data_IF_810091673294
#
_entry.id   IF_810091673294
#
_cell.length_a   1.000
_cell.length_b   1.000
_cell.length_c   1.000
_cell.angle_alpha   90.00
_cell.angle_beta   90.00
_cell.angle_gamma   90.00
#
_symmetry.space_group_name_H-M   'P 1'
#
loop_
_entity.id
_entity.type
_entity.pdbx_description
1 polymer ?
#
# COMPACT_ATOMS: atom_id res chain seq x y z
N UNK A 1 -8.40 3.59 -26.29
CA UNK A 1 -7.26 4.15 -26.87
C UNK A 1 -6.20 3.44 -25.88
N UNK A 2 -5.12 2.85 -26.45
CA UNK A 2 -4.29 2.42 -25.24
C UNK A 2 -3.58 3.44 -25.48
N UNK A 3 -2.51 3.62 -23.73
CA UNK A 3 -1.96 4.76 -23.78
C UNK A 3 -0.68 4.71 -24.00
N UNK A 4 -0.53 5.95 -25.02
CA UNK A 4 0.82 5.41 -25.48
C UNK A 4 2.01 5.44 -24.59
N UNK A 5 2.65 4.47 -24.90
CA UNK A 5 4.04 3.97 -24.40
C UNK A 5 4.55 4.76 -22.35
N UNK A 6 4.78 3.96 -21.48
CA UNK A 6 4.76 3.80 -20.36
C UNK A 6 6.03 5.39 -20.54
N UNK A 7 5.86 6.52 -20.23
CA UNK A 7 6.38 7.46 -19.54
C UNK A 7 7.35 6.92 -18.09
N UNK A 8 8.35 7.03 -18.33
CA UNK A 8 9.50 6.57 -17.94
C UNK A 8 9.45 7.54 -16.82
N UNK A 9 8.76 7.42 -15.76
CA UNK A 9 8.82 8.74 -14.90
C UNK A 9 10.01 8.73 -13.86
N UNK A 10 10.95 9.57 -14.17
CA UNK A 10 12.40 9.75 -12.93
C UNK A 10 11.59 9.88 -12.25
N UNK A 11 11.77 8.91 -10.99
CA UNK A 11 10.99 9.35 -9.63
C UNK A 11 11.84 10.75 -8.87
N UNK A 12 12.83 10.66 -9.18
CA UNK A 12 13.22 11.91 -8.71
C UNK A 12 13.18 13.14 -9.05
N UNK A 13 12.82 13.64 -10.79
CA UNK A 13 12.33 14.03 -11.47
C UNK A 13 10.90 14.53 -10.94
N UNK A 14 9.87 13.75 -10.93
CA UNK A 14 8.40 13.75 -10.31
C UNK A 14 8.58 14.66 -8.84
N UNK A 15 9.61 13.85 -8.27
CA UNK A 15 9.25 13.93 -6.73
C UNK A 15 10.00 15.74 -6.49
N UNK A 16 11.06 15.93 -7.32
CA UNK A 16 11.10 17.39 -7.38
C UNK A 16 10.64 18.28 -7.88
N UNK A 17 9.71 17.74 -9.20
CA UNK A 17 8.71 18.57 -9.60
C UNK A 17 7.15 18.91 -8.83
N UNK A 18 7.19 18.15 -8.11
CA UNK A 18 5.87 17.83 -6.93
C UNK A 18 6.16 18.52 -5.86
N UNK A 19 7.01 18.20 -5.08
CA UNK A 19 7.59 18.55 -3.60
C UNK A 19 8.91 19.39 -3.48
N UNK A 20 9.62 19.98 -4.59
CA UNK A 20 10.43 21.08 -4.51
C UNK A 20 12.00 20.18 -4.29
N UNK A 21 13.33 20.27 -5.05
CA UNK A 21 14.48 19.92 -4.32
C UNK A 21 14.05 19.36 -2.92
N UNK A 22 14.59 18.54 -2.18
CA UNK A 22 15.01 18.42 -0.86
C UNK A 22 16.51 18.00 -1.19
N UNK A 23 17.59 18.44 -0.28
CA UNK A 23 18.89 17.16 -0.26
C UNK A 23 18.00 16.03 0.77
N UNK A 24 18.70 14.93 -0.03
CA UNK A 24 19.01 13.50 -0.03
C UNK A 24 19.52 13.86 1.60
N UNK A 25 18.90 14.21 2.67
CA UNK A 25 19.25 13.59 4.50
C UNK A 25 19.17 12.14 3.97
N UNK A 26 20.34 12.00 4.32
CA UNK A 26 20.53 10.57 4.90
C UNK A 26 20.17 10.53 6.25
N UNK A 27 18.52 9.72 6.38
CA UNK A 27 17.91 9.68 7.10
C UNK A 27 16.88 7.95 7.07
N UNK A 28 17.48 7.35 8.19
CA UNK A 28 17.02 6.20 8.35
C UNK A 28 15.37 6.06 8.41
N UNK A 29 14.45 5.78 8.19
CA UNK A 29 12.93 5.41 8.18
C UNK A 29 12.38 4.69 9.23
N UNK A 30 12.31 5.35 10.32
CA UNK A 30 11.28 4.32 11.99
C UNK A 30 10.13 4.16 12.03
N UNK A 31 9.15 5.68 11.65
CA UNK A 31 7.88 5.50 11.68
C UNK A 31 7.54 6.10 10.54
N UNK A 32 6.16 5.35 10.21
CA UNK A 32 5.82 5.75 8.71
C UNK A 32 4.06 6.60 9.27
N UNK A 33 3.47 7.10 8.72
CA UNK A 33 1.72 7.54 8.66
C UNK A 33 1.66 6.94 7.44
N UNK A 34 0.45 6.25 7.09
CA UNK A 34 0.65 5.95 5.46
C UNK A 34 -1.59 6.26 5.52
N UNK A 35 -1.55 7.47 4.44
CA UNK A 35 -2.78 8.31 4.59
C UNK A 35 -3.58 7.84 3.15
N UNK A 36 -4.59 7.29 3.59
CA UNK A 36 -5.69 6.87 2.48
C UNK A 36 -7.03 8.21 2.27
N UNK A 37 -7.11 8.42 1.21
CA UNK A 37 -8.87 8.41 0.75
C UNK A 37 -9.53 8.62 -0.12
N UNK A 38 -10.61 9.00 -0.47
CA UNK A 38 -11.26 9.05 -1.36
C UNK A 38 -12.19 9.89 -1.87
N UNK A 39 -12.52 9.71 -3.33
CA UNK A 39 -14.06 10.74 -3.61
C UNK A 39 -14.76 9.71 -4.62
N UNK A 40 -16.11 9.87 -4.17
CA UNK A 40 -17.17 9.36 -5.06
C UNK A 40 -17.95 10.10 -6.13
N UNK A 41 -18.59 9.20 -6.93
CA UNK A 41 -19.09 9.65 -7.69
C UNK A 41 -20.40 10.80 -6.54
N UNK A 42 -20.75 12.03 -7.81
CA UNK A 42 -21.49 12.96 -7.15
C UNK A 42 -23.04 12.36 -7.22
N UNK A 43 -23.99 12.56 -6.22
CA UNK A 43 -25.58 12.09 -6.83
C UNK A 43 -26.15 10.79 -6.35
N UNK A 44 -25.23 10.07 -4.98
CA UNK A 44 -25.05 8.98 -5.00
C UNK A 44 -25.90 9.48 -3.63
N UNK A 45 -27.61 7.69 -3.34
CA UNK A 45 -27.79 7.94 -2.48
C UNK A 45 -27.22 7.83 -0.91
N UNK A 46 -26.68 6.79 -1.01
CA UNK A 46 -25.80 6.80 0.14
C UNK A 46 -23.82 6.03 -0.39
N UNK A 47 -22.66 7.31 -0.14
CA UNK A 47 -21.65 6.60 -0.63
C UNK A 47 -21.44 5.17 0.32
N UNK A 48 -20.67 4.68 -0.94
CA UNK A 48 -19.91 3.27 -0.25
C UNK A 48 -18.81 3.62 1.06
N UNK A 49 -19.23 2.34 1.60
CA UNK A 49 -18.33 2.30 3.33
C UNK A 49 -16.72 1.67 2.63
N UNK A 50 -16.08 2.42 2.96
CA UNK A 50 -14.67 1.84 2.60
C UNK A 50 -13.40 2.27 3.78
N UNK A 51 -13.03 0.84 3.62
CA UNK A 51 -11.97 0.64 4.52
C UNK A 51 -10.60 0.70 3.98
N UNK A 52 -9.64 0.81 4.54
CA UNK A 52 -7.89 0.85 4.92
C UNK A 52 -7.84 -0.74 5.46
N UNK A 53 -7.05 -1.29 4.66
CA UNK A 53 -6.44 -2.57 4.80
C UNK A 53 -5.21 -2.58 5.02
N UNK A 54 -4.26 -2.75 6.46
CA UNK A 54 -2.62 -3.09 6.24
C UNK A 54 -2.75 -4.49 6.23
N UNK A 55 -2.04 -5.41 5.79
CA UNK A 55 -1.23 -6.52 6.23
C UNK A 55 0.02 -6.96 6.02
N UNK A 56 0.72 -7.66 6.87
CA UNK A 56 1.78 -8.08 7.11
C UNK A 56 2.07 -9.02 7.01
N UNK A 57 3.09 -9.43 6.40
CA UNK A 57 3.34 -11.32 5.78
C UNK A 57 5.24 -11.08 5.91
N UNK A 58 5.24 -12.46 6.29
CA UNK A 58 6.67 -13.05 6.10
C UNK A 58 7.00 -13.48 4.72
N UNK A 59 8.45 -14.01 4.61
CA UNK A 59 8.85 -14.16 3.42
C UNK A 59 8.16 -15.64 2.84
N UNK A 60 7.89 -16.68 3.25
CA UNK A 60 6.55 -17.96 2.62
C UNK A 60 5.61 -16.91 2.39
N UNK A 61 5.23 -15.65 2.63
CA UNK A 61 3.74 -15.35 2.23
C UNK A 61 2.47 -15.80 3.25
N UNK A 62 3.21 -16.25 4.25
CA UNK A 62 2.64 -16.82 5.98
C UNK A 62 1.62 -14.69 6.27
N UNK A 63 0.49 -14.80 6.85
CA UNK A 63 0.22 -13.84 7.38
C UNK A 63 0.82 -13.75 8.59
N UNK A 64 0.89 -12.62 9.19
CA UNK A 64 1.49 -12.33 10.51
C UNK A 64 0.45 -11.38 11.32
N UNK A 65 -0.22 -10.45 10.66
CA UNK A 65 -1.29 -9.46 11.12
C UNK A 65 -1.91 -8.57 9.81
N UNK A 66 -3.15 -8.55 10.60
CA UNK A 66 -4.07 -7.47 9.66
C UNK A 66 -3.95 -6.14 10.43
N UNK A 67 -4.25 -4.87 10.05
CA UNK A 67 -4.46 -3.47 10.50
C UNK A 67 -5.48 -3.50 9.52
N UNK A 68 -6.91 -3.30 10.01
CA UNK A 68 -8.04 -2.97 9.67
C UNK A 68 -9.28 -2.38 11.16
N UNK A 69 -10.26 -2.17 10.46
CA UNK A 69 -11.35 -1.80 11.07
C UNK A 69 -12.03 -3.09 12.23
N UNK A 70 -11.58 -4.19 11.71
CA UNK A 70 -11.63 -4.78 13.09
C UNK A 70 -11.26 -5.61 14.02
N UNK A 71 -9.64 -4.84 13.53
CA UNK A 71 -8.22 -5.32 14.39
C UNK A 71 -7.47 -4.21 14.15
N UNK A 72 -7.67 -3.01 14.72
CA UNK A 72 -7.34 -1.93 14.91
C UNK A 72 -5.80 -1.46 15.68
N UNK A 73 -5.19 -2.30 16.16
CA UNK A 73 -4.44 -2.35 16.89
C UNK A 73 -2.91 -3.50 16.44
N UNK A 74 -1.96 -3.48 16.20
CA UNK A 74 -1.15 -4.87 16.02
C UNK A 74 0.40 -4.12 16.60
N UNK A 75 1.11 -5.32 16.76
CA UNK A 75 2.79 -4.96 16.46
C UNK A 75 2.98 -4.45 15.70
N UNK A 76 3.23 -2.99 16.23
CA UNK A 76 3.83 -1.58 15.86
C UNK A 76 3.41 -0.96 14.79
N UNK A 77 1.92 -1.35 14.59
CA UNK A 77 0.92 -0.43 13.19
C UNK A 77 -0.72 -0.52 14.45
N UNK A 78 -1.40 0.41 13.91
CA UNK A 78 -2.48 1.29 14.40
C UNK A 78 -3.20 1.61 13.51
N UNK A 79 -4.71 1.80 13.43
CA UNK A 79 -5.23 2.63 12.43
C UNK A 79 -5.50 3.26 13.45
N UNK A 80 -5.84 5.05 12.46
CA UNK A 80 -6.27 6.06 13.55
C UNK A 80 -8.10 5.45 13.55
N UNK A 81 -8.72 4.92 13.09
CA UNK A 81 -10.45 4.50 12.44
C UNK A 81 -11.05 6.02 12.02
N UNK A 82 -12.33 5.17 12.05
CA UNK A 82 -13.10 6.49 10.75
C UNK A 82 -13.61 7.47 12.09
N UNK A 83 -12.75 8.51 12.85
CA UNK A 83 -13.17 8.97 13.86
C UNK A 83 -12.59 10.58 13.18
N UNK A 84 -13.83 10.98 12.84
CA UNK A 84 -14.35 12.24 12.84
C UNK A 84 -14.34 12.64 14.07
N UNK A 85 -14.09 12.47 15.20
CA UNK A 85 -14.30 12.87 16.80
C UNK A 85 -12.51 13.19 17.19
N UNK A 86 -12.70 14.65 17.37
CA UNK A 86 -11.16 15.37 17.74
C UNK A 86 -11.48 15.23 19.40
N UNK A 87 -10.30 14.38 19.76
CA UNK A 87 -9.48 13.69 20.64
C UNK A 87 -8.84 14.98 20.37
N UNK A 88 -8.51 15.75 21.22
CA UNK A 88 -7.70 17.07 21.33
C UNK A 88 -5.81 16.82 21.58
N UNK A 89 -6.05 15.45 21.84
CA UNK A 89 -4.26 14.63 22.36
C UNK A 89 -4.37 13.50 21.73
N UNK A 90 -4.94 13.32 20.48
CA UNK A 90 -5.03 12.47 19.08
C UNK A 90 -5.05 13.54 17.95
N UNK A 91 -3.54 13.40 17.24
CA UNK A 91 -3.26 14.15 15.98
C UNK A 91 -4.49 13.10 15.22
N UNK A 92 -5.55 13.73 14.62
CA UNK A 92 -6.37 12.76 13.44
C UNK A 92 -5.72 13.15 12.09
N UNK A 93 -6.16 12.40 11.42
CA UNK A 93 -5.72 12.76 9.95
C UNK A 93 -5.65 13.71 9.30
N UNK A 94 -7.19 14.40 9.32
CA UNK A 94 -7.34 15.65 8.74
C UNK A 94 -6.83 16.78 9.24
N UNK A 95 -6.48 17.19 10.88
CA UNK A 95 -5.62 17.97 11.57
C UNK A 95 -4.57 18.49 11.39
N UNK A 96 -3.38 17.36 10.80
CA UNK A 96 -2.40 17.70 10.89
C UNK A 96 -1.73 18.06 9.32
N UNK A 97 -2.72 17.77 8.78
CA UNK A 97 -2.79 17.97 6.86
C UNK A 97 -1.99 19.11 6.23
N UNK A 98 -1.36 18.83 5.63
CA UNK A 98 -0.22 19.69 4.75
C UNK A 98 -1.99 20.34 3.71
N UNK A 99 -2.25 21.19 4.12
CA UNK A 99 -3.87 22.05 3.46
C UNK A 99 -4.23 20.92 2.32
N UNK A 100 -5.09 20.47 2.29
CA UNK A 100 -5.67 19.50 1.32
C UNK A 100 -5.68 18.66 0.38
N UNK A 101 -5.07 17.83 1.46
CA UNK A 101 -4.86 15.95 0.98
C UNK A 101 -6.20 15.57 1.34
N UNK A 102 -6.92 14.21 0.70
CA UNK A 102 -8.58 14.42 1.70
C UNK A 102 -8.03 13.03 2.10
N UNK A 103 -7.41 12.76 3.65
CA UNK A 103 -7.02 11.64 4.04
C UNK A 103 -8.82 11.33 4.98
N UNK A 104 -9.22 10.34 4.90
CA UNK A 104 -10.48 9.25 5.12
C UNK A 104 -9.84 8.68 6.58
N UNK A 105 -9.01 7.80 6.48
CA UNK A 105 -8.15 6.92 6.95
C UNK A 105 -6.46 7.14 7.11
N UNK A 106 -6.23 6.47 8.22
CA UNK A 106 -4.69 6.38 8.29
C UNK A 106 -4.25 5.28 9.19
N UNK A 107 -3.11 4.35 8.91
CA UNK A 107 -2.44 3.47 9.29
C UNK A 107 -1.24 4.16 9.99
N UNK A 108 -0.57 3.86 11.05
CA UNK A 108 0.84 4.36 11.95
C UNK A 108 1.45 2.88 12.09
N UNK A 109 3.06 3.09 11.20
CA UNK A 109 3.24 1.80 11.25
C UNK A 109 5.27 2.30 12.16
N UNK A 110 5.64 1.63 13.08
CA UNK A 110 6.74 1.79 13.69
C UNK A 110 7.58 0.81 13.45
N UNK A 111 8.51 0.84 12.51
CA UNK A 111 8.98 -0.27 11.71
C UNK A 111 10.49 -0.75 13.12
N UNK A 112 10.12 -0.42 14.33
CA UNK A 112 10.85 -0.71 14.78
C UNK A 112 10.44 -1.91 16.24
N UNK A 113 9.05 -1.96 16.15
CA UNK A 113 7.79 -2.95 16.51
C UNK A 113 7.31 -3.89 16.01
N UNK A 114 7.73 -3.87 14.43
CA UNK A 114 6.40 -4.68 13.64
C UNK A 114 7.44 -6.19 13.61
N UNK A 115 7.11 -7.63 13.62
CA UNK A 115 7.71 -8.68 13.97
C UNK A 115 8.50 -8.28 13.11
N UNK A 116 10.07 -9.17 13.46
CA UNK A 116 11.47 -9.18 12.94
C UNK A 116 10.99 -10.35 11.32
N UNK A 117 10.06 -11.15 11.23
CA UNK A 117 10.36 -11.75 10.37
C UNK A 117 8.66 -11.43 8.86
N UNK A 118 8.73 -9.64 9.23
CA UNK A 118 7.93 -9.44 8.22
C UNK A 118 8.65 -8.91 7.06
N UNK A 119 8.24 -9.09 6.21
CA UNK A 119 9.13 -9.27 4.56
C UNK A 119 8.20 -8.29 3.66
N UNK A 120 6.57 -7.98 3.92
CA UNK A 120 5.89 -7.67 2.89
C UNK A 120 4.98 -7.24 4.26
N UNK A 121 4.35 -5.73 3.50
CA UNK A 121 3.28 -4.86 3.94
C UNK A 121 2.34 -4.41 2.90
N UNK A 122 1.43 -5.11 2.78
CA UNK A 122 0.48 -4.87 1.49
C UNK A 122 -0.79 -3.84 2.23
N UNK A 123 -0.67 -2.98 1.40
CA UNK A 123 -1.96 -1.75 1.78
C UNK A 123 -2.89 -1.95 0.52
N UNK A 124 -4.04 -1.99 1.22
CA UNK A 124 -5.39 -1.79 0.25
C UNK A 124 -6.79 -1.36 1.08
N UNK A 125 -7.58 -0.95 -0.04
CA UNK A 125 -8.80 -0.37 0.27
C UNK A 125 -10.05 -1.60 -0.14
N UNK A 126 -10.64 -1.74 0.45
CA UNK A 126 -11.96 -2.45 0.30
C UNK A 126 -13.63 -1.72 0.41
N UNK A 127 -14.29 -1.61 -0.14
CA UNK A 127 -15.62 -1.40 -0.29
C UNK A 127 -16.67 -2.52 0.32
N UNK A 128 -17.18 -2.49 1.33
CA UNK A 128 -18.07 -3.49 2.16
C UNK A 128 -19.83 -2.97 1.90
N UNK A 129 -19.89 -2.32 0.85
CA UNK A 129 -21.33 -1.59 0.68
C UNK A 129 -21.88 -2.33 -0.20
N UNK A 130 -20.74 -3.06 -1.09
CA UNK A 130 -21.69 -3.99 -2.26
C UNK A 130 -21.10 -3.29 -3.39
N UNK A 131 -21.01 -3.45 -4.85
CA UNK A 131 -21.51 -2.89 -5.82
C UNK A 131 -20.02 -2.62 -6.77
N UNK A 132 -18.89 -2.74 -6.12
CA UNK A 132 -17.32 -2.67 -6.32
C UNK A 132 -17.02 -1.17 -6.22
N UNK A 133 -16.51 -0.83 -6.91
CA UNK A 133 -15.47 0.91 -7.11
C UNK A 133 -16.65 1.21 -8.22
N UNK A 134 -17.93 0.84 -8.29
CA UNK A 134 -18.20 1.68 -9.36
C UNK A 134 -18.54 2.92 -9.67
N UNK A 135 -19.10 3.47 -8.04
CA UNK A 135 -19.46 4.81 -7.56
C UNK A 135 -18.12 5.62 -6.70
N UNK A 136 -17.26 4.82 -6.89
CA UNK A 136 -15.88 5.59 -6.75
C UNK A 136 -15.17 6.26 -7.42
N UNK A 137 -14.67 7.61 -7.57
CA UNK A 137 -14.23 8.21 -8.46
C UNK A 137 -12.72 8.41 -8.44
N UNK A 138 -12.20 8.29 -7.13
CA UNK A 138 -10.63 8.59 -7.18
C UNK A 138 -10.15 7.89 -5.27
N UNK A 139 -8.96 7.10 -5.73
CA UNK A 139 -8.36 6.88 -4.29
C UNK A 139 -7.73 7.50 -4.16
N UNK A 140 -6.48 8.62 -3.16
CA UNK A 140 -5.57 9.10 -2.94
C UNK A 140 -4.99 8.10 -1.76
N UNK A 141 -3.41 8.43 -1.83
CA UNK A 141 -2.63 7.61 -0.59
C UNK A 141 -1.65 8.30 -0.94
N UNK A 142 -1.06 8.71 0.55
CA UNK A 142 0.11 9.05 1.14
C UNK A 142 0.69 8.05 1.85
N UNK A 143 2.56 8.41 2.00
CA UNK A 143 3.35 7.66 2.86
C UNK A 143 3.94 8.82 3.48
N UNK A 144 4.18 9.25 4.58
CA UNK A 144 4.61 10.21 5.54
C UNK A 144 5.78 9.60 6.56
N UNK A 145 7.09 10.62 6.22
CA UNK A 145 8.08 10.00 7.41
C UNK A 145 7.53 10.82 8.63
N UNK A 146 7.55 10.22 9.92
CA UNK A 146 6.76 10.91 11.29
C UNK A 146 8.13 10.49 12.30
N UNK A 147 9.35 9.96 11.24
CA UNK A 147 10.07 9.43 12.34
C UNK A 147 11.30 10.56 13.78
N UNK A 148 11.12 11.65 13.42
CA UNK A 148 11.75 13.00 13.88
C UNK A 148 10.79 13.98 14.33
N UNK A 149 9.91 14.02 13.73
CA UNK A 149 8.99 14.94 14.21
C UNK A 149 7.92 14.82 14.63
N UNK A 150 7.55 15.64 16.06
CA UNK A 150 6.65 15.15 17.00
C UNK A 150 5.33 16.32 15.92
N UNK A 151 5.74 17.90 15.38
CA UNK A 151 5.20 18.38 14.68
C UNK A 151 4.53 17.92 13.28
N UNK A 152 3.71 17.54 12.95
CA UNK A 152 2.69 17.35 11.81
C UNK A 152 3.13 18.13 10.60
N UNK A 153 3.15 19.47 10.91
CA UNK A 153 3.71 20.56 9.94
C UNK A 153 4.54 19.99 9.34
N UNK A 154 5.59 19.69 10.11
CA UNK A 154 7.21 19.03 9.79
C UNK A 154 7.44 17.88 8.83
N UNK A 155 5.64 17.14 8.92
CA UNK A 155 6.38 15.84 8.17
C UNK A 155 6.80 15.56 7.09
N UNK A 156 7.06 14.58 6.60
CA UNK A 156 7.61 14.79 4.97
C UNK A 156 7.16 13.29 4.58
N UNK A 157 6.35 13.93 3.53
CA UNK A 157 5.95 12.94 2.58
C UNK A 157 7.18 12.06 1.98
N UNK A 158 6.71 11.26 1.46
CA UNK A 158 7.84 9.85 1.02
C UNK A 158 7.50 9.37 -0.52
N UNK A 159 5.95 9.15 -0.65
CA UNK A 159 5.18 9.59 -1.80
C UNK A 159 4.04 9.70 -1.55
N UNK A 160 3.37 10.25 -2.88
CA UNK A 160 2.01 10.60 -3.03
C UNK A 160 1.49 10.05 -3.93
N UNK A 161 0.16 9.43 -4.59
CA UNK A 161 -0.29 8.63 -5.09
C UNK A 161 -2.22 9.26 -5.21
N UNK A 162 -2.32 9.17 -6.42
CA UNK A 162 -4.01 9.19 -7.19
C UNK A 162 -4.09 8.34 -7.85
N UNK A 163 -5.34 7.52 -7.81
CA UNK A 163 -5.73 6.82 -8.53
C UNK A 163 -7.01 6.88 -9.47
N UNK A 164 -7.28 7.06 -10.52
CA UNK A 164 -9.01 7.30 -11.15
C UNK A 164 -9.25 5.88 -10.87
N UNK A 165 -10.41 5.76 -10.46
CA UNK A 165 -11.13 4.59 -10.36
C UNK A 165 -12.53 4.24 -11.27
N UNK A 166 -12.76 5.49 -11.61
CA UNK A 166 -13.99 5.45 -12.35
C UNK A 166 -14.29 4.18 -13.82
N UNK A 167 -13.37 3.51 -13.94
CA UNK A 167 -12.93 2.63 -15.12
C UNK A 167 -13.54 1.16 -14.45
N UNK A 168 -13.42 0.81 -13.43
CA UNK A 168 -13.97 -0.22 -12.85
C UNK A 168 -15.44 -0.11 -12.67
N UNK A 169 -16.29 -0.96 -13.51
CA UNK A 169 -17.30 -1.38 -13.67
C UNK A 169 -17.91 -2.42 -13.52
N UNK A 170 -16.90 -3.15 -12.87
CA UNK A 170 -17.43 -4.83 -12.39
C UNK A 170 -17.42 -3.98 -10.88
N UNK A 171 -18.67 -4.85 -10.57
CA UNK A 171 -19.58 -4.71 -9.43
C UNK A 171 -19.01 -5.89 -8.58
N UNK A 172 -18.16 -6.71 -9.11
CA UNK A 172 -17.38 -8.05 -8.17
C UNK A 172 -15.99 -7.85 -7.58
N UNK A 173 -15.08 -6.41 -7.97
CA UNK A 173 -14.09 -6.21 -7.77
C UNK A 173 -14.18 -4.96 -6.33
N UNK A 174 -14.31 -5.46 -5.33
CA UNK A 174 -14.82 -5.64 -3.85
C UNK A 174 -13.36 -4.93 -2.90
N UNK A 175 -12.00 -5.15 -3.48
CA UNK A 175 -10.94 -4.78 -3.59
C UNK A 175 -9.75 -4.21 -4.15
N UNK A 176 -8.90 -3.19 -3.70
CA UNK A 176 -7.99 -2.63 -4.16
C UNK A 176 -6.46 -2.89 -3.76
N UNK A 177 -5.66 -3.47 -3.91
CA UNK A 177 -4.44 -3.49 -3.39
C UNK A 177 -3.55 -1.76 -4.05
N UNK A 178 -3.21 -0.71 -3.31
CA UNK A 178 -2.77 0.30 -3.53
C UNK A 178 -1.08 -0.22 -3.80
N UNK A 179 -0.94 -0.30 -2.71
CA UNK A 179 1.30 -0.90 -3.02
C UNK A 179 1.35 -1.64 -1.95
N UNK A 180 2.66 -2.03 -2.19
CA UNK A 180 3.31 -3.27 -1.48
C UNK A 180 4.98 -2.30 -0.99
N UNK A 181 5.18 -2.43 0.71
CA UNK A 181 6.58 -2.39 0.84
C UNK A 181 7.25 -3.29 1.41
N UNK A 182 8.18 -3.85 0.68
CA UNK A 182 9.49 -5.16 1.05
C UNK A 182 10.50 -4.64 1.35
N UNK A 183 11.10 -5.02 2.12
CA UNK A 183 12.03 -5.44 2.76
C UNK A 183 13.04 -6.50 1.56
N UNK A 184 14.15 -5.79 1.04
CA UNK A 184 15.07 -6.16 -0.01
C UNK A 184 15.83 -6.63 0.80
N UNK A 185 16.55 -7.62 0.33
CA UNK A 185 18.15 -8.36 1.37
C UNK A 185 19.33 -8.12 0.73
N UNK A 186 20.08 -7.54 1.71
CA UNK A 186 21.64 -7.16 0.79
C UNK A 186 22.15 -8.65 -0.09
N UNK A 187 21.99 -9.81 0.55
CA UNK A 187 22.41 -10.55 -0.22
C UNK A 187 21.53 -10.80 -1.73
N UNK A 188 20.32 -10.60 -2.15
CA UNK A 188 19.52 -10.21 -3.31
C UNK A 188 20.42 -10.66 -4.52
N UNK A 189 19.26 -10.75 -5.60
CA UNK A 189 20.49 -10.58 -7.17
C UNK A 189 19.98 -9.06 -7.57
N UNK A 190 19.45 -8.61 -7.22
CA UNK A 190 19.08 -6.94 -6.90
C UNK A 190 20.69 -6.30 -6.77
N UNK A 191 21.39 -6.45 -5.85
CA UNK A 191 22.06 -6.48 -4.84
C UNK A 191 23.29 -6.48 -5.24
N UNK A 192 23.11 -7.33 -6.21
CA UNK A 192 24.69 -8.05 -6.43
C UNK A 192 24.68 -8.04 -8.13
N UNK A 193 23.95 -7.42 -8.86
CA UNK A 193 23.59 -6.41 -9.70
C UNK A 193 23.97 -5.43 -9.40
N UNK A 194 23.25 -4.50 -8.68
CA UNK A 194 23.72 -2.98 -8.30
C UNK A 194 25.54 -3.24 -7.99
N UNK A 195 25.80 -3.97 -7.43
CA UNK A 195 27.34 -4.03 -7.54
C UNK A 195 28.56 -4.17 -8.66
N UNK A 196 27.81 -4.80 -9.31
CA UNK A 196 28.01 -5.22 -10.62
C UNK A 196 28.30 -3.95 -11.33
N UNK A 197 27.10 -3.34 -11.86
CA UNK A 197 26.98 -2.48 -13.23
C UNK A 197 26.77 -0.94 -12.92
N UNK A 198 27.78 -0.32 -11.76
CA UNK A 198 27.87 0.80 -10.88
C UNK A 198 27.83 1.91 -12.33
N UNK A 199 28.09 1.61 -13.50
CA UNK A 199 27.86 2.66 -14.53
C UNK A 199 27.52 2.44 -16.14
N UNK A 200 26.77 1.57 -16.02
CA UNK A 200 25.73 0.60 -17.39
C UNK A 200 24.70 1.96 -17.50
N UNK A 201 24.07 2.16 -18.70
CA UNK A 201 22.62 2.23 -19.14
C UNK A 201 21.88 1.10 -19.16
N UNK A 202 22.58 0.44 -19.01
CA UNK A 202 21.79 -1.39 -19.56
C UNK A 202 21.29 -1.57 -17.93
N UNK A 203 20.81 -0.99 -17.76
CA UNK A 203 19.44 -1.47 -16.02
C UNK A 203 18.88 -2.71 -16.28
N UNK A 204 18.80 -3.27 -17.22
CA UNK A 204 18.04 -4.59 -17.79
C UNK A 204 18.72 -5.61 -18.51
N UNK A 205 19.84 -5.27 -19.41
CA UNK A 205 20.43 -6.50 -19.75
C UNK A 205 21.47 -7.13 -18.84
N UNK A 206 21.85 -7.19 -17.27
CA UNK A 206 22.24 -7.73 -16.54
C UNK A 206 21.77 -8.45 -15.95
N UNK A 207 20.14 -8.21 -15.87
CA UNK A 207 19.28 -9.39 -14.59
C UNK A 207 18.51 -9.88 -16.04
N UNK A 208 18.37 -9.92 -17.21
CA UNK A 208 17.52 -10.22 -18.14
C UNK A 208 18.66 -11.44 -19.26
N UNK A 209 18.29 -12.54 -19.51
CA UNK A 209 19.36 -13.21 -20.54
C UNK A 209 18.78 -13.03 -21.96
N UNK A 210 19.66 -12.19 -22.43
CA UNK A 210 19.87 -12.06 -23.39
C UNK A 210 18.96 -12.13 -24.57
N UNK A 211 18.47 -13.92 -24.55
CA UNK A 211 18.00 -14.21 -25.35
C UNK A 211 16.22 -13.70 -25.15
N UNK A 212 16.30 -13.77 -23.97
CA UNK A 212 14.10 -13.67 -23.35
C UNK A 212 13.85 -12.13 -23.76
N UNK A 213 12.80 -11.95 -24.51
CA UNK A 213 12.00 -10.13 -24.75
C UNK A 213 11.59 -10.23 -23.08
N UNK A 214 11.68 -8.78 -22.76
CA UNK A 214 11.55 -7.76 -21.71
C UNK A 214 9.97 -8.21 -21.30
N UNK A 215 9.32 -8.61 -21.90
CA UNK A 215 8.16 -9.33 -21.94
C UNK A 215 8.11 -10.13 -20.94
N UNK A 216 9.05 -11.44 -21.07
CA UNK A 216 8.32 -12.64 -20.28
C UNK A 216 9.49 -12.56 -18.98
N UNK A 217 10.64 -12.21 -19.02
CA UNK A 217 11.61 -11.73 -17.83
C UNK A 217 10.83 -10.98 -17.12
N UNK A 218 9.78 -9.85 -17.29
CA UNK A 218 8.99 -9.31 -16.52
C UNK A 218 7.80 -9.95 -15.74
N UNK A 219 6.87 -11.40 -16.83
CA UNK A 219 6.21 -11.99 -16.62
C UNK A 219 6.45 -12.94 -15.47
N UNK A 220 8.12 -13.56 -15.66
CA UNK A 220 8.71 -14.41 -14.77
C UNK A 220 9.18 -13.51 -13.47
N UNK A 221 9.55 -12.44 -13.29
CA UNK A 221 9.55 -11.22 -12.00
C UNK A 221 8.30 -11.53 -11.65
N UNK A 222 7.25 -11.08 -12.09
CA UNK A 222 5.78 -11.04 -11.69
C UNK A 222 5.27 -12.36 -11.37
N UNK A 223 5.83 -13.17 -11.81
CA UNK A 223 5.46 -14.50 -11.34
C UNK A 223 6.22 -14.85 -10.05
N UNK A 224 7.79 -14.48 -9.99
CA UNK A 224 8.22 -15.13 -9.08
C UNK A 224 7.52 -14.00 -7.51
N UNK A 225 7.27 -12.42 -7.93
CA UNK A 225 6.55 -11.72 -6.74
C UNK A 225 5.36 -12.83 -6.34
N UNK A 226 4.30 -12.86 -7.44
CA UNK A 226 3.06 -13.32 -7.84
C UNK A 226 3.22 -14.99 -7.07
N UNK A 227 3.94 -15.30 -6.72
CA UNK A 227 4.37 -17.07 -6.10
C UNK A 227 4.43 -16.58 -4.34
N UNK A 228 5.34 -15.58 -4.33
CA UNK A 228 4.97 -14.79 -3.62
C UNK A 228 4.11 -14.03 -2.44
N UNK A 229 2.77 -13.47 -2.98
CA UNK A 229 2.08 -12.87 -3.38
C UNK A 229 0.52 -13.50 -3.41
N UNK A 230 0.73 -15.06 -3.90
CA UNK A 230 -0.23 -15.20 -4.41
C UNK A 230 -0.71 -16.54 -3.67
N UNK A 231 -1.04 -16.32 -2.19
CA UNK A 231 -1.95 -17.28 -1.18
C UNK A 231 -2.94 -15.98 -1.28
N UNK A 232 -3.58 -15.90 -1.97
CA UNK A 232 -4.95 -15.00 -2.19
C UNK A 232 -5.93 -15.80 -1.90
N UNK A 233 -6.60 -15.90 -0.48
CA UNK A 233 -7.95 -16.38 -0.82
C UNK A 233 -8.87 -16.77 -1.36
N UNK A 234 -8.71 -18.31 -1.26
CA UNK A 234 -9.40 -18.96 -1.59
C UNK A 234 -10.86 -18.68 -0.52
N UNK A 235 -11.59 -18.93 -0.60
CA UNK A 235 -12.94 -18.48 0.77
C UNK A 235 -13.26 -20.11 0.81
N UNK A 236 -12.48 -20.98 2.04
CA UNK A 236 -13.08 -22.18 2.07
C UNK A 236 -14.71 -22.09 2.72
N UNK A 237 -15.24 -22.34 0.98
CA UNK A 237 -16.64 -22.35 1.40
C UNK A 237 -17.20 -23.78 1.68
N UNK A 238 -16.41 -24.57 2.42
CA UNK A 238 -16.51 -25.35 3.11
C UNK A 238 -16.74 -26.16 5.06
N UNK A 239 -16.82 -24.45 5.17
CA UNK A 239 -16.81 -25.04 6.96
C UNK A 239 -18.55 -24.67 7.04
N UNK A 240 -19.38 -25.05 6.77
CA UNK A 240 -20.75 -24.95 7.02
C UNK A 240 -20.75 -26.60 7.51
N UNK A 241 -21.43 -27.29 8.45
CA UNK A 241 -22.00 -28.36 8.94
C UNK A 241 -20.70 -29.18 9.77
N UNK A 242 -20.63 -29.45 10.95
CA UNK A 242 -21.92 -29.99 11.78
C UNK A 242 -21.29 -29.52 13.53
N UNK A 243 -22.32 -28.67 13.58
CA UNK A 243 -23.10 -29.13 15.15
C UNK A 243 -24.64 -29.04 15.50
N UNK A 244 -24.76 -30.76 15.39
CA UNK A 244 -25.95 -31.60 16.13
C UNK A 244 -25.56 -32.11 17.31
N UNK A 245 -26.14 -31.78 18.15
CA UNK A 245 -26.63 -32.52 19.23
C UNK A 245 -25.57 -33.17 20.23
N UNK A 246 -25.54 -32.83 21.12
CA UNK A 246 -25.94 -33.99 22.79
C UNK A 246 -26.65 -32.50 23.68
N UNK A 247 -28.06 -33.07 23.56
CA UNK A 247 -28.93 -32.88 24.69
C UNK A 247 -29.68 -34.26 24.35
N UNK A 248 -28.87 -35.31 25.36
CA UNK A 248 -29.97 -36.52 26.83
C UNK A 248 -29.54 -36.80 27.36
#
# INVERSE_FOLDING_TARGET
VVPPKGIDYDINEFANAVYGTREAEDRTLKKIRIDMGWEFVTGLEEPPDMDLNCAFYDAKGTELQVINFGSREGDGAMLSGDDTAVDPDKVTAHESDRVGFPVDESIFIDFRKIPKKTKNIVVGVTNYSGGGFASVKKVYCRMVDITKEKDPANWRDVFVFHADVTESQDESLSGLVVFKLFKEAKSSKYWDWRKANAKSSDVLGGLLPEDKPLKEVLETLIEEQHTISGQYLERDEDDEEEEEEEEE
#
